data_IF_181521523584
#
_entry.id   IF_181521523584
#
_cell.length_a   1.000
_cell.length_b   1.000
_cell.length_c   1.000
_cell.angle_alpha   90.00
_cell.angle_beta   90.00
_cell.angle_gamma   90.00
#
_symmetry.space_group_name_H-M   'P 1'
#
loop_
_entity.id
_entity.type
_entity.pdbx_description
1 polymer ?
#
# COMPACT_ATOMS: atom_id res chain seq x y z
N UNK A 1 17.78 -13.43 44.08
CA UNK A 1 17.82 -13.86 42.76
C UNK A 1 16.50 -13.04 42.32
N UNK A 2 15.36 -12.86 43.34
CA UNK A 2 13.90 -11.84 42.73
C UNK A 2 14.51 -11.16 41.86
N UNK A 3 15.49 -9.84 42.52
CA UNK A 3 15.35 -8.35 41.43
C UNK A 3 15.87 -8.77 40.04
N UNK A 4 16.12 -9.79 39.70
CA UNK A 4 16.42 -9.91 38.30
C UNK A 4 15.77 -10.27 37.44
N UNK A 5 13.95 -11.17 38.06
CA UNK A 5 13.14 -11.50 37.15
C UNK A 5 12.42 -10.07 37.00
N UNK A 6 12.37 -9.43 37.88
CA UNK A 6 11.33 -8.13 37.88
C UNK A 6 11.80 -6.68 36.82
N UNK A 7 13.82 -6.61 36.75
CA UNK A 7 14.15 -5.77 36.10
C UNK A 7 14.06 -6.84 34.30
N UNK A 8 13.69 -7.98 34.52
CA UNK A 8 13.68 -8.87 32.87
C UNK A 8 12.38 -8.03 32.81
N UNK A 9 11.30 -8.21 33.47
CA UNK A 9 9.86 -8.21 33.04
C UNK A 9 9.81 -6.80 32.99
N UNK A 10 10.09 -5.90 33.32
CA UNK A 10 10.32 -4.29 33.20
C UNK A 10 10.88 -3.92 31.66
N UNK A 11 11.98 -4.72 31.72
CA UNK A 11 12.97 -4.75 30.19
C UNK A 11 11.93 -5.49 28.82
N UNK A 12 11.16 -6.68 29.00
CA UNK A 12 10.33 -7.03 28.22
C UNK A 12 9.14 -6.17 27.75
N UNK A 13 8.70 -5.38 29.06
CA UNK A 13 7.31 -4.71 28.77
C UNK A 13 7.78 -3.20 28.16
N UNK A 14 8.24 -3.07 28.54
CA UNK A 14 8.81 -1.32 28.15
C UNK A 14 9.56 -1.74 26.61
N UNK A 15 10.08 -2.78 26.31
CA UNK A 15 11.06 -3.06 24.97
C UNK A 15 9.68 -3.02 24.20
N UNK A 16 9.09 -4.22 24.50
CA UNK A 16 7.42 -4.36 24.00
C UNK A 16 6.43 -3.44 23.82
N UNK A 17 6.36 -2.50 24.57
CA UNK A 17 5.57 -1.51 24.09
C UNK A 17 5.92 -0.56 23.08
N UNK A 18 7.08 0.07 23.26
CA UNK A 18 7.76 0.63 22.22
C UNK A 18 8.08 0.09 20.72
N UNK A 19 8.38 -1.30 20.58
CA UNK A 19 7.80 -2.36 19.72
C UNK A 19 6.64 -2.03 19.08
N UNK A 20 5.56 -1.87 19.37
CA UNK A 20 3.96 -2.10 19.24
C UNK A 20 3.97 -0.85 18.90
N UNK A 21 4.28 0.11 19.63
CA UNK A 21 3.83 1.53 19.21
C UNK A 21 4.74 2.12 17.96
N UNK A 22 5.56 1.49 17.72
CA UNK A 22 6.62 2.00 16.51
C UNK A 22 6.14 0.99 15.35
N UNK A 23 5.42 -0.15 15.46
CA UNK A 23 5.15 -0.82 14.21
C UNK A 23 3.52 -0.31 14.08
N UNK A 24 2.63 0.10 15.12
CA UNK A 24 1.73 0.75 15.62
C UNK A 24 1.82 2.47 14.36
N UNK A 25 2.58 2.94 14.74
CA UNK A 25 3.23 4.20 14.03
C UNK A 25 3.35 3.68 12.56
N UNK A 26 4.32 2.77 12.21
CA UNK A 26 4.43 2.05 11.04
C UNK A 26 3.27 1.75 9.69
N UNK A 27 2.37 1.05 10.54
CA UNK A 27 0.79 0.84 10.38
C UNK A 27 0.02 1.90 9.94
N UNK A 28 0.12 2.79 10.97
CA UNK A 28 -0.58 3.90 10.77
C UNK A 28 -0.15 4.93 9.42
N UNK A 29 1.50 4.80 9.54
CA UNK A 29 1.79 5.62 8.48
C UNK A 29 1.83 4.66 6.88
N UNK A 30 1.04 3.47 7.11
CA UNK A 30 1.20 2.34 5.66
C UNK A 30 -0.67 2.78 5.40
N UNK A 31 -1.27 2.86 6.17
CA UNK A 31 -2.66 3.51 6.15
C UNK A 31 -3.02 4.65 5.74
N UNK A 32 -2.53 5.62 5.97
CA UNK A 32 -2.21 7.28 5.86
C UNK A 32 -1.87 6.81 4.78
N UNK A 33 -0.85 6.22 4.38
CA UNK A 33 -0.30 6.77 2.96
C UNK A 33 -0.94 5.94 1.79
N UNK A 34 -1.91 5.01 2.60
CA UNK A 34 -2.77 4.28 1.76
C UNK A 34 -4.28 5.01 0.94
N UNK A 35 -4.72 5.79 2.18
CA UNK A 35 -5.53 7.12 1.85
C UNK A 35 -5.12 8.03 0.96
N UNK A 36 -4.06 8.84 0.84
CA UNK A 36 -3.57 9.56 0.23
C UNK A 36 -3.36 8.73 -1.30
N UNK A 37 -3.34 8.06 -1.67
CA UNK A 37 -2.79 7.07 -3.04
C UNK A 37 -4.17 6.53 -3.16
N UNK A 38 -4.93 5.77 -2.71
CA UNK A 38 -6.46 5.81 -2.97
C UNK A 38 -7.31 6.97 -3.39
N UNK A 39 -6.50 8.42 -2.73
CA UNK A 39 -7.73 9.70 -3.06
C UNK A 39 -7.20 9.91 -4.38
N UNK A 40 -5.87 9.66 -4.74
CA UNK A 40 -5.22 10.69 -5.94
C UNK A 40 -5.39 9.45 -7.36
N UNK A 41 -5.63 8.00 -6.59
CA UNK A 41 -6.21 6.85 -8.01
C UNK A 41 -7.73 7.33 -8.87
N UNK A 42 -8.54 7.39 -7.22
CA UNK A 42 -9.96 8.15 -7.89
C UNK A 42 -9.75 9.28 -8.30
N UNK A 43 -8.71 9.75 -8.62
CA UNK A 43 -9.00 11.15 -9.04
C UNK A 43 -8.07 10.98 -11.04
N UNK A 44 -7.32 10.26 -10.61
CA UNK A 44 -6.46 9.84 -11.84
C UNK A 44 -7.52 10.06 -13.37
N UNK A 45 -6.46 10.89 -13.99
CA UNK A 45 -7.17 11.04 -15.03
C UNK A 45 -6.83 10.47 -16.39
N UNK A 46 -5.80 9.29 -16.27
CA UNK A 46 -5.30 8.94 -17.34
C UNK A 46 -4.33 7.63 -17.00
N UNK A 47 -4.36 6.45 -17.42
CA UNK A 47 -3.81 5.36 -16.86
C UNK A 47 -2.15 5.81 -16.77
N UNK A 48 -1.85 6.59 -17.24
CA UNK A 48 -0.25 7.11 -17.22
C UNK A 48 0.07 7.75 -15.85
N UNK A 49 -1.24 8.31 -15.36
CA UNK A 49 -0.86 8.89 -14.18
C UNK A 49 -1.35 7.82 -12.99
N UNK A 50 -2.20 6.98 -12.86
CA UNK A 50 -2.13 5.62 -12.77
C UNK A 50 -0.80 4.61 -12.42
N UNK A 51 -0.26 4.57 -13.27
CA UNK A 51 1.30 3.71 -12.97
C UNK A 51 2.29 4.93 -12.38
N UNK A 52 2.04 6.00 -12.69
CA UNK A 52 3.54 7.20 -11.93
C UNK A 52 2.67 7.18 -10.39
N UNK A 53 1.76 7.43 -9.95
CA UNK A 53 1.25 6.91 -8.46
C UNK A 53 1.39 5.83 -7.85
N UNK A 54 1.55 4.30 -8.71
CA UNK A 54 1.96 3.31 -8.29
C UNK A 54 3.35 2.97 -7.73
N UNK A 55 3.86 3.36 -8.97
CA UNK A 55 5.10 3.18 -9.17
C UNK A 55 6.20 3.77 -7.99
N UNK A 56 5.56 5.59 -7.94
CA UNK A 56 5.95 6.36 -6.87
C UNK A 56 5.99 5.99 -5.55
N UNK A 57 4.92 4.83 -5.33
CA UNK A 57 4.48 4.01 -3.71
C UNK A 57 5.60 2.91 -4.00
N UNK A 58 5.92 2.69 -4.81
CA UNK A 58 6.96 1.66 -4.77
C UNK A 58 6.11 0.27 -5.00
N UNK A 59 4.81 0.07 -5.87
CA UNK A 59 3.96 -0.77 -6.29
C UNK A 59 4.30 -1.17 -7.74
N UNK A 60 3.95 -2.14 -8.54
CA UNK A 60 3.79 -2.41 -9.85
C UNK A 60 2.27 -2.35 -9.73
N UNK A 61 1.65 -2.23 -10.77
CA UNK A 61 0.11 -2.68 -10.83
C UNK A 61 0.07 -3.83 -12.17
N UNK A 62 -0.86 -4.89 -11.83
CA UNK A 62 -0.74 -6.03 -12.03
C UNK A 62 -2.56 -6.35 -12.36
N UNK A 63 -3.00 -6.43 -13.94
CA UNK A 63 -4.20 -6.68 -13.76
C UNK A 63 -4.59 -8.34 -13.46
N UNK A 64 -5.45 -8.43 -13.02
CA UNK A 64 -5.97 -9.86 -12.01
C UNK A 64 -7.74 -9.80 -12.50
N UNK A 65 -8.13 -10.62 -13.38
CA UNK A 65 -9.24 -10.47 -13.96
C UNK A 65 -9.99 -9.43 -14.19
N UNK A 66 -11.35 -9.00 -13.36
CA UNK A 66 -12.05 -8.11 -12.87
C UNK A 66 -11.36 -6.91 -12.21
N UNK A 67 -9.66 -7.31 -11.61
CA UNK A 67 -9.51 -6.19 -11.24
C UNK A 67 -8.03 -5.57 -11.23
N UNK A 68 -7.53 -4.46 -10.53
CA UNK A 68 -6.16 -4.75 -10.49
C UNK A 68 -5.48 -4.94 -8.93
N UNK A 69 -3.96 -5.63 -8.82
CA UNK A 69 -3.27 -5.87 -7.93
C UNK A 69 -2.55 -4.84 -8.22
N UNK A 70 -2.04 -4.07 -7.17
CA UNK A 70 -0.88 -3.34 -7.21
C UNK A 70 0.19 -4.39 -5.87
N UNK A 71 1.25 -4.22 -6.34
CA UNK A 71 2.16 -5.19 -5.72
C UNK A 71 3.51 -4.20 -5.60
N UNK A 72 4.07 -4.33 -4.32
CA UNK A 72 5.26 -4.39 -4.12
C UNK A 72 6.54 -5.78 -4.31
N UNK A 73 7.04 -5.92 -5.46
CA UNK A 73 7.86 -7.09 -5.52
C UNK A 73 8.79 -7.56 -4.26
N UNK A 74 9.79 -6.47 -3.87
CA UNK A 74 10.48 -6.17 -2.42
C UNK A 74 10.13 -6.84 -1.31
N UNK A 75 8.83 -6.31 -0.55
CA UNK A 75 8.24 -6.39 0.69
C UNK A 75 7.33 -7.52 0.51
N UNK A 76 6.67 -7.76 -0.89
CA UNK A 76 5.51 -9.10 -0.73
C UNK A 76 3.94 -8.23 -0.24
N UNK A 77 4.20 -7.21 -0.41
CA UNK A 77 2.67 -6.25 -0.02
C UNK A 77 2.00 -6.18 -0.81
N UNK A 78 0.90 -6.31 -1.10
CA UNK A 78 -0.48 -6.77 -2.07
C UNK A 78 -1.46 -5.84 -1.68
N UNK A 79 -2.22 -5.45 -2.31
CA UNK A 79 -3.66 -4.49 -2.35
C UNK A 79 -4.66 -4.15 -3.79
N UNK A 80 -5.52 -4.76 -3.64
CA UNK A 80 -6.28 -4.60 -4.60
C UNK A 80 -6.59 -2.95 -4.85
N UNK A 81 -6.68 -2.42 -6.18
CA UNK A 81 -7.42 -1.74 -6.26
C UNK A 81 -8.82 -1.09 -6.11
N UNK A 82 -9.98 -2.41 -5.54
CA UNK A 82 -10.83 -1.99 -5.49
C UNK A 82 -11.24 -1.40 -4.04
N UNK A 83 -10.04 -1.48 -3.14
CA UNK A 83 -9.85 -1.00 -2.25
C UNK A 83 -9.88 0.87 -1.66
N UNK A 84 -9.74 0.73 -3.58
CA UNK A 84 -9.70 2.70 -3.35
C UNK A 84 -11.16 3.27 -4.06
N UNK A 85 -12.59 2.04 -4.27
CA UNK A 85 -13.80 2.09 -4.26
C UNK A 85 -13.63 2.00 -5.91
N UNK A 86 -12.79 1.89 -6.47
CA UNK A 86 -13.42 1.52 -8.09
C UNK A 86 -12.83 0.07 -8.60
N UNK A 87 -13.85 -0.34 -9.39
CA UNK A 87 -13.55 -1.82 -9.70
C UNK A 87 -12.83 -1.49 -11.00
N UNK A 88 -12.37 -2.26 -11.63
CA UNK A 88 -11.46 -2.73 -13.07
C UNK A 88 -12.59 -2.06 -13.81
N UNK A 89 -13.80 -2.23 -14.35
CA UNK A 89 -15.06 -1.63 -15.15
C UNK A 89 -14.64 0.44 -14.76
N UNK A 90 -14.82 0.58 -13.94
CA UNK A 90 -15.10 2.04 -13.26
C UNK A 90 -13.88 2.93 -13.69
N UNK A 91 -12.51 2.16 -13.71
CA UNK A 91 -11.41 2.41 -14.24
C UNK A 91 -11.39 2.42 -15.72
N UNK A 92 -11.71 1.62 -16.34
CA UNK A 92 -11.36 1.61 -17.94
C UNK A 92 -12.98 2.68 -18.59
N UNK A 93 -13.89 2.85 -17.90
CA UNK A 93 -14.92 3.43 -18.36
C UNK A 93 -14.34 4.66 -18.33
N UNK A 94 -14.03 5.26 -17.10
CA UNK A 94 -12.84 6.66 -17.30
C UNK A 94 -11.84 7.24 -17.79
N UNK A 95 -10.89 5.88 -17.80
CA UNK A 95 -9.61 6.20 -18.51
C UNK A 95 -9.11 6.00 -20.09
N UNK A 96 -10.27 4.84 -19.95
CA UNK A 96 -10.19 4.19 -21.75
C UNK A 96 -9.85 2.69 -21.37
N UNK A 97 -9.45 1.83 -22.17
CA UNK A 97 -8.90 0.75 -22.21
C UNK A 97 -7.63 0.21 -21.78
N UNK A 98 -7.78 -0.55 -20.74
CA UNK A 98 -6.46 -0.59 -20.01
C UNK A 98 -5.08 -0.63 -21.22
N UNK A 99 -4.18 -0.51 -21.03
CA UNK A 99 -2.93 -0.85 -22.63
C UNK A 99 -2.35 -1.80 -22.50
N UNK A 100 -2.20 -2.40 -23.12
CA UNK A 100 -1.71 -4.02 -23.27
C UNK A 100 -0.54 -3.97 -22.89
N UNK A 101 0.66 -3.13 -23.09
CA UNK A 101 1.93 -2.24 -22.54
C UNK A 101 1.73 -1.85 -20.89
N UNK A 102 2.56 -1.58 -20.67
CA UNK A 102 3.33 0.07 -19.52
C UNK A 102 3.63 0.54 -20.34
N UNK A 103 3.15 2.26 -19.93
CA UNK A 103 3.82 2.60 -21.07
C UNK A 103 5.43 3.19 -20.97
N UNK A 104 5.61 3.55 -22.44
CA UNK A 104 7.11 3.64 -22.15
C UNK A 104 7.37 4.76 -21.44
N UNK A 105 8.51 4.62 -20.49
CA UNK A 105 8.93 5.74 -18.94
C UNK A 105 8.84 6.92 -20.79
N UNK A 106 8.68 8.48 -20.23
CA UNK A 106 9.03 9.46 -20.84
C UNK A 106 10.37 10.20 -20.28
#
# INVERSE_FOLDING_TARGET
MLNRLDEWADRLDAGGTRALWGARDAMTQQLEGRVGLFRALRRASSWDEVFDLISANGYTLIPNGEDFIAADMSTGLMFSLWDCGHSRLVFEERLGHFPDSPPTSR
#
